data_IF_624414897394
#
_entry.id   IF_624414897394
#
_cell.length_a   1.000
_cell.length_b   1.000
_cell.length_c   1.000
_cell.angle_alpha   90.00
_cell.angle_beta   90.00
_cell.angle_gamma   90.00
#
_symmetry.space_group_name_H-M   'P 1'
#
loop_
_entity.id
_entity.type
_entity.pdbx_description
1 polymer ?
#
# COMPACT_ATOMS: atom_id res chain seq x y z
N UNK A 1 18.02 14.66 -18.09
CA UNK A 1 17.81 13.20 -18.65
C UNK A 1 16.58 13.09 -19.85
N UNK A 2 16.93 12.86 -20.42
CA UNK A 2 15.63 13.18 -21.46
C UNK A 2 15.19 11.92 -22.24
N UNK A 3 13.85 11.53 -21.75
CA UNK A 3 13.45 9.83 -22.39
C UNK A 3 13.78 10.08 -23.87
N UNK A 4 14.22 9.15 -24.66
CA UNK A 4 14.23 8.75 -25.69
C UNK A 4 12.87 8.78 -26.52
N UNK A 5 12.48 9.49 -27.75
CA UNK A 5 11.62 9.60 -28.66
C UNK A 5 11.29 7.89 -29.61
N UNK A 6 10.91 7.32 -28.67
CA UNK A 6 10.36 5.81 -29.40
C UNK A 6 9.46 5.89 -30.37
N UNK A 7 9.85 5.97 -31.71
CA UNK A 7 8.47 5.45 -32.82
C UNK A 7 8.00 4.45 -32.75
N UNK A 8 6.31 5.14 -32.91
CA UNK A 8 5.44 4.13 -32.21
C UNK A 8 5.48 2.41 -32.81
N UNK A 9 6.51 2.44 -33.83
CA UNK A 9 6.68 0.64 -33.86
C UNK A 9 7.79 0.07 -33.17
N UNK A 10 8.55 0.88 -32.31
CA UNK A 10 9.43 0.44 -31.24
C UNK A 10 9.10 0.05 -30.00
N UNK A 11 7.78 0.97 -29.94
CA UNK A 11 7.14 0.90 -28.49
C UNK A 11 5.97 -0.23 -28.96
N UNK A 12 5.42 -0.43 -29.94
CA UNK A 12 4.98 -1.76 -29.81
C UNK A 12 5.66 -2.63 -29.66
N UNK A 13 6.66 -2.63 -30.67
CA UNK A 13 7.87 -4.12 -30.60
C UNK A 13 7.94 -4.42 -29.10
N UNK A 14 8.61 -3.32 -28.29
CA UNK A 14 8.53 -3.45 -26.62
C UNK A 14 7.12 -4.19 -26.35
N UNK A 15 6.10 -3.56 -26.22
CA UNK A 15 4.89 -4.25 -25.39
C UNK A 15 4.41 -5.79 -26.12
N UNK A 16 4.84 -5.67 -27.38
CA UNK A 16 4.88 -7.33 -27.67
C UNK A 16 5.78 -8.49 -27.63
N UNK A 17 7.07 -7.67 -26.82
CA UNK A 17 8.16 -8.59 -26.70
C UNK A 17 8.02 -9.53 -25.15
N UNK A 18 6.76 -9.36 -24.80
CA UNK A 18 6.24 -10.14 -24.21
C UNK A 18 7.30 -9.85 -22.40
N UNK A 19 8.07 -8.80 -22.44
CA UNK A 19 8.36 -7.55 -21.39
C UNK A 19 7.17 -7.94 -20.25
N UNK A 20 7.29 -8.38 -19.21
CA UNK A 20 6.32 -8.12 -18.03
C UNK A 20 6.62 -7.05 -17.67
N UNK A 21 5.50 -6.10 -17.57
CA UNK A 21 5.36 -4.89 -17.28
C UNK A 21 5.50 -5.09 -16.03
N UNK A 22 6.15 -4.48 -14.59
CA UNK A 22 6.02 -4.65 -13.44
C UNK A 22 5.52 -3.37 -12.93
N UNK A 23 4.07 -2.64 -12.52
CA UNK A 23 4.19 -1.35 -12.41
C UNK A 23 4.85 -1.13 -10.88
N UNK A 24 5.92 -0.40 -10.64
CA UNK A 24 6.50 0.04 -8.96
C UNK A 24 5.18 0.61 -8.40
N UNK A 25 5.73 -0.13 -7.11
CA UNK A 25 5.17 -0.34 -6.30
C UNK A 25 4.28 1.66 -5.67
N UNK A 26 3.55 1.30 -5.34
CA UNK A 26 3.14 2.59 -4.87
C UNK A 26 3.63 3.55 -3.94
N UNK A 27 3.94 4.72 -3.74
CA UNK A 27 4.59 5.02 -2.70
C UNK A 27 3.69 5.96 -1.57
N UNK A 28 2.48 6.00 -1.70
CA UNK A 28 1.50 6.91 -1.18
C UNK A 28 0.31 6.38 -1.40
N UNK A 29 -0.56 6.52 -0.07
CA UNK A 29 -2.24 6.22 -0.37
C UNK A 29 -2.78 7.09 -1.24
N UNK A 30 -2.45 8.10 -1.90
CA UNK A 30 -3.13 8.81 -3.19
C UNK A 30 -2.86 7.82 -4.58
N UNK A 31 -2.08 7.45 -4.71
CA UNK A 31 -1.49 6.45 -5.49
C UNK A 31 -2.14 5.57 -5.89
N UNK A 32 -2.66 4.57 -4.71
CA UNK A 32 -3.06 3.19 -4.18
C UNK A 32 -5.13 3.69 -4.44
N UNK A 33 -5.68 4.65 -4.48
CA UNK A 33 -6.38 5.19 -4.52
C UNK A 33 -7.55 4.59 -3.18
N UNK A 34 -6.93 4.65 -1.96
CA UNK A 34 -7.66 4.51 -0.61
C UNK A 34 -7.21 5.63 -0.16
N UNK A 35 -8.86 5.80 0.45
CA UNK A 35 -8.70 6.84 1.62
C UNK A 35 -7.98 5.99 3.01
N UNK A 36 -7.96 7.38 3.66
CA UNK A 36 -7.04 6.48 4.82
C UNK A 36 -7.59 6.04 6.07
N UNK A 37 -9.00 6.49 6.29
CA UNK A 37 -9.45 6.41 7.11
C UNK A 37 -10.19 4.76 6.69
N UNK A 38 -10.07 4.35 5.22
CA UNK A 38 -10.56 2.61 5.27
C UNK A 38 -9.54 2.34 5.56
N UNK A 39 -8.11 2.38 5.23
CA UNK A 39 -7.49 1.86 5.72
C UNK A 39 -6.74 1.19 6.88
N UNK A 40 -7.07 2.30 8.22
CA UNK A 40 -7.13 2.51 9.31
C UNK A 40 -8.54 1.41 9.76
N UNK A 41 -9.19 1.64 9.23
CA UNK A 41 -10.61 0.29 9.71
C UNK A 41 -9.91 -0.94 9.12
N UNK A 42 -9.41 -0.94 8.42
CA UNK A 42 -8.80 -2.85 7.39
C UNK A 42 -7.83 -3.08 8.33
N UNK A 43 -7.43 -2.12 8.93
CA UNK A 43 -5.51 -2.50 10.15
C UNK A 43 -6.38 -2.56 11.28
N UNK A 44 -7.51 -2.07 11.81
CA UNK A 44 -7.81 -2.13 13.05
C UNK A 44 -8.82 -3.52 12.92
N UNK A 45 -9.57 -3.85 11.76
CA UNK A 45 -10.10 -5.19 11.63
C UNK A 45 -9.42 -6.40 12.09
N UNK A 46 -8.07 -6.45 10.80
CA UNK A 46 -7.35 -7.09 11.17
C UNK A 46 -6.74 -8.01 12.05
N UNK A 47 -6.37 -6.77 12.80
CA UNK A 47 -6.09 -7.06 14.30
C UNK A 47 -7.11 -7.69 15.44
N UNK A 48 -8.57 -6.95 15.38
CA UNK A 48 -9.38 -7.50 15.64
C UNK A 48 -9.63 -9.30 15.42
N UNK A 49 -9.66 -9.68 14.37
CA UNK A 49 -9.87 -10.63 14.36
C UNK A 49 -9.04 -11.63 14.59
N UNK A 50 -7.51 -11.46 14.35
CA UNK A 50 -6.44 -12.06 14.64
C UNK A 50 -5.15 -11.96 15.78
N UNK A 51 -5.65 -10.66 16.52
CA UNK A 51 -4.98 -10.32 17.64
C UNK A 51 -3.45 -9.44 17.20
N UNK A 52 -2.77 -9.85 17.70
CA UNK A 52 -1.28 -9.19 17.98
C UNK A 52 -0.79 -9.52 16.29
N UNK A 53 -0.52 -8.70 15.46
CA UNK A 53 0.22 -8.53 14.19
C UNK A 53 1.71 -7.95 14.16
N UNK A 54 2.67 -7.95 13.70
CA UNK A 54 3.78 -6.92 13.39
C UNK A 54 3.14 -6.43 12.33
N UNK A 55 3.88 -4.71 11.66
CA UNK A 55 3.73 -3.94 10.82
C UNK A 55 3.63 -5.09 9.59
N UNK A 56 4.68 -5.76 9.67
CA UNK A 56 5.21 -6.56 8.26
C UNK A 56 4.24 -7.99 8.24
N UNK A 57 3.77 -8.80 8.80
CA UNK A 57 2.81 -9.67 8.47
C UNK A 57 1.37 -8.88 8.49
N UNK A 58 1.24 -7.81 8.95
CA UNK A 58 -0.19 -7.21 8.66
C UNK A 58 0.07 -6.72 7.14
N UNK A 59 1.20 -5.60 6.64
CA UNK A 59 1.16 -5.60 5.25
C UNK A 59 1.12 -6.88 4.59
N UNK A 60 1.63 -8.24 4.49
CA UNK A 60 1.80 -8.87 3.77
C UNK A 60 0.42 -9.77 3.79
N UNK A 61 -0.48 -9.85 4.96
CA UNK A 61 -1.59 -10.44 4.93
C UNK A 61 -2.80 -8.97 4.41
N UNK A 62 -2.42 -7.83 3.99
CA UNK A 62 -3.26 -6.67 3.57
C UNK A 62 -3.31 -6.47 1.90
N UNK A 63 -2.23 -7.55 1.86
CA UNK A 63 -1.31 -7.89 -0.18
C UNK A 63 -0.91 -6.10 0.15
N UNK A 64 -0.39 -5.33 0.91
CA UNK A 64 -0.21 -4.01 0.80
C UNK A 64 1.19 -3.41 0.56
N UNK A 65 1.96 -2.11 0.61
CA UNK A 65 3.29 -2.36 0.89
C UNK A 65 3.27 -2.13 2.33
N UNK A 66 3.91 -2.24 3.41
CA UNK A 66 4.70 -2.39 4.18
C UNK A 66 4.92 -0.62 4.72
N UNK A 67 5.40 0.07 4.05
CA UNK A 67 6.24 1.66 3.58
C UNK A 67 4.47 2.36 4.40
N UNK A 68 3.43 1.94 3.54
CA UNK A 68 1.66 2.33 3.57
C UNK A 68 1.11 2.34 4.64
N UNK A 69 1.44 0.54 5.36
CA UNK A 69 0.49 0.18 6.30
C UNK A 69 1.10 0.74 7.78
N UNK A 70 2.49 0.82 7.69
CA UNK A 70 3.28 1.10 8.99
C UNK A 70 2.80 3.10 8.82
N UNK A 71 2.76 3.77 7.93
CA UNK A 71 2.66 5.27 8.21
C UNK A 71 1.16 5.38 9.19
N UNK A 72 0.68 4.41 8.13
CA UNK A 72 -1.24 4.39 8.36
C UNK A 72 -1.42 4.26 10.28
N UNK A 73 -0.35 2.85 10.53
CA UNK A 73 -0.98 2.51 11.98
C UNK A 73 -0.07 3.71 12.99
N UNK A 74 0.66 4.11 12.68
CA UNK A 74 1.29 5.51 13.46
C UNK A 74 0.75 6.68 13.41
N UNK A 75 -0.71 6.99 12.33
CA UNK A 75 -1.19 7.89 12.45
C UNK A 75 -2.61 8.11 13.09
N UNK A 76 -2.73 6.77 12.99
CA UNK A 76 -4.16 6.36 13.59
C UNK A 76 -4.10 5.97 15.59
N UNK A 77 -2.49 6.01 16.26
CA UNK A 77 -1.94 5.93 17.15
C UNK A 77 -1.93 7.37 17.73
N UNK A 78 -1.56 8.21 16.77
CA UNK A 78 -1.66 9.81 17.64
C UNK A 78 -2.49 10.41 16.80
N UNK A 79 -3.78 9.92 16.10
CA UNK A 79 -5.10 10.13 16.29
C UNK A 79 -6.32 9.63 17.50
N UNK A 80 -5.85 8.33 18.35
CA UNK A 80 -6.33 7.89 19.61
C UNK A 80 -6.04 8.83 20.57
N UNK A 81 -7.03 10.25 20.65
CA UNK A 81 -7.59 10.82 21.82
C UNK A 81 -8.67 10.71 21.79
N UNK A 82 -9.63 9.52 20.89
CA UNK A 82 -10.91 9.17 21.42
C UNK A 82 -11.37 7.75 21.01
N UNK A 83 -10.57 7.46 22.59
CA UNK A 83 -11.09 5.90 22.94
C UNK A 83 -11.06 4.64 22.28
N UNK A 84 -10.05 3.97 22.54
CA UNK A 84 -9.85 2.39 22.92
C UNK A 84 -9.20 1.58 21.74
N UNK A 85 -8.31 1.22 21.77
CA UNK A 85 -7.32 -0.01 20.96
C UNK A 85 -7.65 -0.55 21.87
N UNK A 86 -8.03 -1.51 22.35
CA UNK A 86 -7.57 -3.09 23.26
C UNK A 86 -6.79 -4.28 22.39
N UNK A 87 -6.25 -4.16 22.64
CA UNK A 87 -5.24 -5.35 22.06
C UNK A 87 -4.67 -5.72 23.38
N UNK A 88 -5.32 -6.36 24.44
CA UNK A 88 -4.39 -7.49 25.53
C UNK A 88 -4.14 -8.52 24.35
#
# INVERSE_FOLDING_TARGET
MIAPAYGDGSLLELLLSGEKFWPTEPANLHELGLSQSFLETLCARRLLTGGSATGRTLAADLCLPYRIVAGTAEDAASSDTRGRWPVR
#
